data_IF_616500553189
#
_entry.id   IF_616500553189
#
_cell.length_a   1.000
_cell.length_b   1.000
_cell.length_c   1.000
_cell.angle_alpha   90.00
_cell.angle_beta   90.00
_cell.angle_gamma   90.00
#
_symmetry.space_group_name_H-M   'P 1'
#
loop_
_entity.id
_entity.type
_entity.pdbx_description
1 polymer ?
#
# COMPACT_ATOMS: atom_id res chain seq x y z
N UNK A 1 -0.49 7.53 23.71
CA UNK A 1 -0.61 7.01 23.10
C UNK A 1 0.16 5.51 23.10
N UNK A 2 -0.30 4.71 23.37
CA UNK A 2 1.28 3.58 23.75
C UNK A 2 1.45 3.23 22.40
N UNK A 3 3.12 3.11 22.70
CA UNK A 3 4.16 2.31 21.24
C UNK A 3 4.52 1.20 21.82
N UNK A 4 4.49 0.16 21.77
CA UNK A 4 4.76 -0.60 21.93
C UNK A 4 6.22 -1.68 20.54
N UNK A 5 7.12 -1.63 20.71
CA UNK A 5 8.14 -1.89 19.82
C UNK A 5 8.47 -3.34 19.82
N UNK A 6 8.35 -3.71 18.69
CA UNK A 6 8.43 -5.20 18.39
C UNK A 6 9.63 -5.53 17.52
N UNK A 7 10.48 -6.43 18.40
CA UNK A 7 11.84 -6.84 17.78
C UNK A 7 12.27 -8.24 17.34
N UNK A 8 12.51 -8.06 16.15
CA UNK A 8 12.96 -9.89 15.61
C UNK A 8 14.22 -9.28 14.75
N UNK A 9 15.08 -10.18 15.06
CA UNK A 9 16.48 -10.42 13.96
C UNK A 9 16.40 -11.42 12.49
N UNK A 10 15.33 -12.10 13.05
CA UNK A 10 15.13 -12.94 11.59
C UNK A 10 13.55 -12.11 10.25
N UNK A 11 13.64 -11.13 10.41
CA UNK A 11 12.78 -10.29 9.45
C UNK A 11 13.41 -10.16 8.40
N UNK A 12 13.24 -10.77 7.60
CA UNK A 12 14.05 -10.36 5.68
C UNK A 12 12.70 -9.33 5.15
N UNK A 13 11.60 -9.75 5.17
CA UNK A 13 10.63 -9.09 4.39
C UNK A 13 9.82 -8.97 5.37
N UNK A 14 8.61 -7.65 4.89
CA UNK A 14 7.31 -7.31 5.62
C UNK A 14 6.55 -8.25 5.53
N UNK A 15 6.37 -9.54 4.60
CA UNK A 15 5.49 -10.70 5.42
C UNK A 15 5.96 -11.22 6.00
N UNK A 16 7.15 -11.63 6.68
CA UNK A 16 7.46 -12.01 7.56
C UNK A 16 7.80 -11.38 9.22
N UNK A 17 7.63 -9.76 9.16
CA UNK A 17 7.16 -9.45 10.30
C UNK A 17 5.88 -9.40 10.45
N UNK A 18 5.03 -9.62 9.24
CA UNK A 18 3.65 -9.34 9.74
C UNK A 18 3.07 -10.69 10.33
N UNK A 19 3.76 -12.13 9.36
CA UNK A 19 3.30 -13.20 10.18
C UNK A 19 3.48 -13.34 11.72
N UNK A 20 4.75 -12.68 12.20
CA UNK A 20 5.22 -12.64 13.47
C UNK A 20 4.74 -12.22 14.27
N UNK A 21 4.21 -10.88 13.75
CA UNK A 21 2.89 -10.06 14.53
C UNK A 21 1.91 -10.86 14.61
N UNK A 22 1.30 -11.38 13.27
CA UNK A 22 0.21 -12.38 13.85
C UNK A 22 0.05 -13.29 14.86
N UNK A 23 1.45 -14.07 14.94
CA UNK A 23 1.96 -15.63 15.66
C UNK A 23 1.27 -14.95 17.42
N UNK A 24 1.76 -13.19 17.45
CA UNK A 24 1.97 -12.99 18.83
C UNK A 24 0.32 -12.47 19.13
N UNK A 25 -0.24 -12.59 18.50
CA UNK A 25 -1.73 -12.35 18.81
C UNK A 25 -2.08 -10.47 18.54
N UNK A 26 -0.83 -9.67 18.07
CA UNK A 26 -0.95 -8.68 18.20
C UNK A 26 -2.43 -7.70 17.47
N UNK A 27 -2.42 -8.26 16.69
CA UNK A 27 -3.53 -7.63 15.63
C UNK A 27 -4.84 -8.14 15.73
N UNK A 28 -6.05 -7.05 16.69
CA UNK A 28 -7.51 -8.15 16.78
C UNK A 28 -8.27 -7.70 15.79
N UNK A 29 -7.98 -6.49 15.19
CA UNK A 29 -8.63 -6.33 14.06
C UNK A 29 -8.48 -5.15 12.83
N UNK A 30 -8.88 -4.59 11.86
CA UNK A 30 -8.62 -3.64 11.22
C UNK A 30 -7.36 -3.10 12.06
N UNK A 31 -6.15 -2.84 11.04
CA UNK A 31 -4.72 -1.91 11.24
C UNK A 31 -4.49 -1.50 9.78
N UNK A 32 -3.58 -0.08 10.13
CA UNK A 32 -2.95 0.10 9.26
C UNK A 32 -1.37 -0.03 9.21
N UNK A 33 -1.25 -0.43 8.03
CA UNK A 33 0.26 -0.57 7.88
C UNK A 33 0.82 0.42 7.16
N UNK A 34 1.79 0.62 7.19
CA UNK A 34 2.80 2.00 6.87
C UNK A 34 4.09 1.78 6.53
N UNK A 35 5.16 2.04 5.61
CA UNK A 35 6.62 2.02 5.53
C UNK A 35 7.00 3.06 6.89
N UNK A 36 8.24 2.81 7.74
CA UNK A 36 8.26 4.03 8.56
C UNK A 36 8.97 4.89 7.95
N UNK A 37 9.60 5.28 6.99
CA UNK A 37 9.88 6.48 5.96
C UNK A 37 8.70 7.41 5.62
N UNK A 38 7.69 6.90 5.75
CA UNK A 38 6.24 7.67 5.35
C UNK A 38 5.54 8.84 5.67
N UNK A 39 6.06 10.41 5.01
CA UNK A 39 5.55 11.65 4.86
C UNK A 39 4.64 11.85 4.59
N UNK A 40 2.90 11.80 5.20
CA UNK A 40 1.74 12.38 4.42
C UNK A 40 0.82 13.22 5.73
N UNK A 41 0.43 13.88 5.28
CA UNK A 41 -0.63 14.47 5.65
C UNK A 41 -2.25 14.01 5.39
N UNK A 42 -2.60 12.91 5.75
CA UNK A 42 -4.09 12.44 5.39
C UNK A 42 -4.69 12.68 6.07
N UNK A 43 -6.21 12.61 6.58
CA UNK A 43 -7.15 12.23 7.13
C UNK A 43 -7.68 10.88 7.08
N UNK A 44 -7.42 9.89 7.71
CA UNK A 44 -7.33 8.44 7.58
C UNK A 44 -9.24 7.80 8.29
N UNK A 45 -9.92 8.96 8.72
CA UNK A 45 -11.10 8.47 9.29
C UNK A 45 -11.65 7.90 8.08
N UNK A 46 -12.22 9.71 7.48
CA UNK A 46 -13.22 8.81 5.99
C UNK A 46 -12.66 7.37 5.40
N UNK A 47 -11.27 7.02 5.41
CA UNK A 47 -11.11 6.26 4.36
C UNK A 47 -10.96 4.59 5.47
N UNK A 48 -10.69 4.91 6.83
CA UNK A 48 -11.03 3.47 7.57
C UNK A 48 -12.91 3.41 7.53
N UNK A 49 -13.71 4.17 7.61
CA UNK A 49 -15.37 4.18 6.79
C UNK A 49 -15.75 3.66 6.21
N UNK A 50 -14.93 3.83 4.78
CA UNK A 50 -15.03 3.44 4.13
C UNK A 50 -14.75 1.43 3.55
N UNK A 51 -13.32 1.60 4.29
CA UNK A 51 -12.81 0.31 4.27
C UNK A 51 -13.57 -0.79 5.33
N UNK A 52 -14.44 -0.14 6.14
CA UNK A 52 -15.14 -0.63 6.90
C UNK A 52 -16.60 -1.21 6.51
N UNK A 53 -17.36 -0.39 5.65
CA UNK A 53 -18.09 0.00 4.80
C UNK A 53 -18.42 -1.25 3.94
N UNK A 54 -17.18 -1.41 3.49
CA UNK A 54 -17.21 -2.29 2.29
C UNK A 54 -16.91 -3.71 2.40
N UNK A 55 -15.88 -4.11 3.97
CA UNK A 55 -15.86 -5.04 4.47
C UNK A 55 -16.93 -6.11 5.53
N UNK A 56 -18.26 -5.25 5.60
CA UNK A 56 -19.60 -5.31 5.88
C UNK A 56 -19.86 -5.77 5.13
N UNK A 57 -19.99 -5.13 3.60
CA UNK A 57 -21.00 -5.59 2.51
C UNK A 57 -20.03 -7.14 1.99
N UNK A 58 -19.08 -7.18 1.84
CA UNK A 58 -17.84 -8.62 1.30
C UNK A 58 -16.49 -8.61 1.95
N UNK A 59 -16.74 -9.61 2.44
CA UNK A 59 -15.49 -10.50 3.55
C UNK A 59 -14.77 -10.55 2.71
N UNK A 60 -14.97 -10.89 1.82
CA UNK A 60 -13.15 -10.94 0.93
C UNK A 60 -13.25 -9.53 0.44
N UNK A 61 -12.74 -8.32 1.09
CA UNK A 61 -12.42 -7.34 0.97
C UNK A 61 -11.10 -7.37 1.91
N UNK A 62 -10.31 -8.07 2.02
CA UNK A 62 -9.25 -7.85 2.75
C UNK A 62 -8.46 -6.82 3.14
N UNK A 63 -8.17 -5.82 2.01
CA UNK A 63 -6.82 -4.32 2.34
C UNK A 63 -7.50 -3.24 1.31
N UNK A 64 -7.22 -2.25 1.72
CA UNK A 64 -7.49 -1.12 0.75
C UNK A 64 -6.17 -0.32 0.69
N UNK A 65 -5.51 -0.11 -0.42
CA UNK A 65 -4.40 0.49 -1.02
C UNK A 65 -4.62 1.99 -0.95
N UNK A 66 -3.89 2.75 -0.76
CA UNK A 66 -4.01 4.64 -0.74
C UNK A 66 -3.33 5.46 -1.91
N UNK A 67 -3.57 5.57 -2.50
CA UNK A 67 -2.62 6.13 -3.47
C UNK A 67 -2.98 7.70 -4.01
N UNK A 68 -1.83 8.34 -4.25
CA UNK A 68 -1.94 9.92 -4.48
C UNK A 68 -1.58 10.13 -6.04
N UNK A 69 -2.35 10.59 -7.20
CA UNK A 69 -1.86 10.91 -8.10
C UNK A 69 -0.79 11.55 -8.04
N UNK A 70 0.34 11.58 -9.22
CA UNK A 70 1.20 12.51 -9.17
C UNK A 70 0.99 13.22 -10.28
N UNK A 71 0.91 14.66 -10.77
CA UNK A 71 0.60 15.27 -11.58
C UNK A 71 2.12 15.55 -12.55
N UNK A 72 2.37 15.98 -11.78
CA UNK A 72 4.18 16.55 -12.35
C UNK A 72 5.41 15.62 -12.21
N UNK A 73 6.20 15.78 -13.84
CA UNK A 73 7.22 14.01 -13.82
C UNK A 73 8.41 14.42 -12.79
N UNK A 74 8.51 15.99 -12.62
CA UNK A 74 9.51 16.16 -11.60
C UNK A 74 9.23 15.43 -10.07
N UNK A 75 7.85 15.55 -9.56
CA UNK A 75 7.45 15.07 -8.70
C UNK A 75 7.66 13.18 -8.63
N UNK A 76 7.77 13.01 -9.30
CA UNK A 76 8.01 11.78 -9.66
C UNK A 76 9.47 11.18 -9.33
N UNK A 77 10.12 12.04 -10.24
CA UNK A 77 11.63 11.85 -10.31
C UNK A 77 12.23 11.65 -8.68
N UNK A 78 11.65 13.46 -7.83
CA UNK A 78 11.87 13.25 -5.98
C UNK A 78 11.71 12.41 -5.66
N UNK A 79 10.79 11.50 -6.14
CA UNK A 79 9.96 10.16 -5.00
C UNK A 79 10.68 8.56 -5.81
N UNK A 80 11.50 8.64 -6.33
CA UNK A 80 12.29 7.92 -6.68
C UNK A 80 11.57 6.40 -6.77
N UNK A 81 9.89 6.68 -7.13
CA UNK A 81 9.04 6.11 -7.50
C UNK A 81 9.33 5.38 -8.59
N UNK A 82 9.12 3.81 -8.82
CA UNK A 82 8.82 3.19 -9.84
C UNK A 82 7.48 3.63 -10.80
N UNK A 83 7.55 3.31 -12.31
CA UNK A 83 6.41 3.54 -12.71
C UNK A 83 5.21 2.94 -12.46
N UNK A 84 4.52 3.16 -11.64
CA UNK A 84 3.54 1.71 -11.31
C UNK A 84 1.93 2.20 -11.59
N UNK A 85 1.62 1.43 -12.70
CA UNK A 85 0.17 1.20 -13.52
C UNK A 85 -1.27 0.49 -12.47
N UNK A 86 -1.65 1.24 -12.61
CA UNK A 86 -2.88 0.66 -11.44
C UNK A 86 -4.12 0.49 -12.35
N UNK A 87 -4.95 -0.62 -12.63
CA UNK A 87 -6.58 -0.70 -13.05
C UNK A 87 -7.28 -0.73 -12.40
N UNK A 88 -8.11 0.18 -12.29
CA UNK A 88 -9.43 0.39 -11.31
C UNK A 88 -10.60 0.04 -11.64
N UNK A 89 -11.48 -0.75 -11.47
CA UNK A 89 -13.05 -0.60 -11.75
C UNK A 89 -13.66 0.86 -11.21
N UNK A 90 -14.25 1.41 -12.33
CA UNK A 90 -14.54 2.44 -12.27
C UNK A 90 -15.85 2.60 -11.31
N UNK A 91 -16.80 1.74 -11.31
CA UNK A 91 -17.83 1.65 -9.97
C UNK A 91 -16.98 1.22 -8.55
N UNK A 92 -16.53 -0.05 -8.49
CA UNK A 92 -16.49 0.39 -6.74
C UNK A 92 -15.14 0.52 -6.60
N UNK A 93 -14.23 1.53 -7.72
CA UNK A 93 -13.21 1.67 -7.08
C UNK A 93 -11.81 0.39 -6.69
N UNK A 94 -12.39 -0.60 -7.28
CA UNK A 94 -11.44 -2.67 -6.87
C UNK A 94 -10.24 -2.04 -8.09
N UNK A 95 -9.07 -2.84 -7.26
CA UNK A 95 -7.89 -2.49 -7.90
C UNK A 95 -7.97 -3.94 -8.94
N UNK A 96 -7.92 -4.19 -10.20
CA UNK A 96 -8.14 -5.34 -10.59
C UNK A 96 -6.66 -5.56 -11.44
N UNK A 97 -5.53 -4.45 -11.19
CA UNK A 97 -4.70 -4.99 -11.67
C UNK A 97 -3.63 -4.01 -11.27
N UNK A 98 -1.98 -4.15 -10.72
CA UNK A 98 -1.12 -3.54 -10.42
C UNK A 98 -0.22 -3.85 -10.82
N UNK A 99 0.85 -3.20 -11.42
CA UNK A 99 1.70 -3.62 -12.18
C UNK A 99 2.92 -2.48 -11.77
N UNK A 100 4.21 -2.53 -11.26
CA UNK A 100 5.62 -2.37 -11.30
C UNK A 100 6.12 -1.61 -12.87
N UNK A 101 6.37 -0.91 -13.13
CA UNK A 101 7.48 -0.69 -13.95
C UNK A 101 8.78 -0.33 -13.92
N UNK A 102 9.54 -1.18 -14.05
CA UNK A 102 10.91 -0.50 -13.97
C UNK A 102 11.65 0.46 -15.53
N UNK A 103 11.74 1.49 -14.73
CA UNK A 103 12.54 2.73 -15.47
C UNK A 103 13.59 2.11 -16.60
N UNK A 104 14.39 1.09 -16.12
CA UNK A 104 15.70 0.48 -17.32
C UNK A 104 14.59 -0.52 -18.54
N UNK A 105 13.35 -0.71 -18.61
CA UNK A 105 12.75 -1.19 -19.72
C UNK A 105 12.54 -0.55 -20.81
N UNK A 106 12.57 0.61 -21.04
CA UNK A 106 12.39 2.01 -21.70
C UNK A 106 13.51 1.46 -23.11
N UNK A 107 14.90 1.36 -22.41
CA UNK A 107 15.80 1.73 -23.20
C UNK A 107 15.47 -0.09 -24.73
N UNK A 108 14.68 -0.67 -23.98
CA UNK A 108 15.03 -1.71 -24.82
C UNK A 108 13.60 -1.63 -25.90
N UNK A 109 12.18 -0.43 -25.60
CA UNK A 109 11.15 -0.38 -26.54
C UNK A 109 11.40 0.91 -27.68
N UNK A 110 12.20 1.31 -27.74
CA UNK A 110 12.68 2.69 -28.73
C UNK A 110 13.44 2.50 -29.27
N UNK A 111 13.70 1.38 -30.08
CA UNK A 111 14.12 0.79 -31.15
C UNK A 111 13.33 -0.28 -32.03
N UNK A 112 12.05 0.64 -32.42
CA UNK A 112 11.54 0.13 -33.50
C UNK A 112 10.87 0.77 -34.61
#
# INVERSE_FOLDING_TARGET
MVVTPVVSTSCLSAGEALRIIEQRDLIKSDFVLISGDTVANLNLAPVLAAHRARREKDKNAIFTMLMKPVHHPQQRLRMGCSETLVCLDPGSNRLLKYVEQDSSSRVAASFK
#
